data_IF_377988572123
#
_entry.id   IF_377988572123
#
_cell.length_a   1.000
_cell.length_b   1.000
_cell.length_c   1.000
_cell.angle_alpha   90.00
_cell.angle_beta   90.00
_cell.angle_gamma   90.00
#
_symmetry.space_group_name_H-M   'P 1'
#
loop_
_entity.id
_entity.type
_entity.pdbx_description
1 polymer ?
#
# COMPACT_ATOMS: atom_id res chain seq x y z
N UNK A 1 23.69 -8.32 47.32
CA UNK A 1 24.17 -7.21 46.09
C UNK A 1 24.22 -8.91 44.91
N UNK A 2 23.09 -8.46 44.33
CA UNK A 2 22.85 -9.62 43.08
C UNK A 2 22.38 -8.57 41.69
N UNK A 3 23.33 -8.42 41.06
CA UNK A 3 23.02 -7.40 40.04
C UNK A 3 21.79 -8.20 39.03
N UNK A 4 21.48 -7.44 38.60
CA UNK A 4 19.99 -8.31 37.46
C UNK A 4 20.05 -7.11 36.65
N UNK A 5 21.37 -7.48 35.46
CA UNK A 5 21.51 -6.86 34.60
C UNK A 5 20.16 -7.44 33.32
N UNK A 6 19.22 -6.78 33.58
CA UNK A 6 18.22 -7.30 32.15
C UNK A 6 18.57 -7.09 30.90
N UNK A 7 19.34 -7.67 30.38
CA UNK A 7 19.75 -7.62 28.65
C UNK A 7 18.38 -7.43 27.77
N UNK A 8 18.20 -6.14 27.29
CA UNK A 8 17.15 -5.52 26.19
C UNK A 8 18.13 -6.36 25.21
N UNK A 9 17.77 -7.35 24.50
CA UNK A 9 17.89 -8.17 23.33
C UNK A 9 17.08 -7.34 22.24
N UNK A 10 18.26 -6.53 21.36
CA UNK A 10 17.96 -5.81 20.68
C UNK A 10 17.20 -6.54 19.37
N UNK A 11 16.27 -6.74 18.98
CA UNK A 11 16.24 -7.25 17.65
C UNK A 11 16.95 -6.48 16.70
N UNK A 12 17.84 -7.58 16.28
CA UNK A 12 18.49 -7.53 14.86
C UNK A 12 17.48 -7.63 14.00
N UNK A 13 18.04 -6.11 12.87
CA UNK A 13 17.14 -6.72 11.39
C UNK A 13 17.02 -7.53 11.20
N UNK A 14 16.04 -8.53 10.63
CA UNK A 14 15.67 -9.39 9.96
C UNK A 14 16.00 -9.17 8.49
N UNK A 15 16.90 -10.17 8.32
CA UNK A 15 17.69 -10.15 7.21
C UNK A 15 16.35 -10.62 5.58
N UNK A 16 16.49 -10.10 4.42
CA UNK A 16 15.69 -10.63 3.90
C UNK A 16 15.81 -12.02 2.96
N UNK A 17 16.71 -12.70 3.81
CA UNK A 17 17.08 -13.81 3.17
C UNK A 17 16.17 -14.40 3.90
N UNK A 18 16.05 -14.09 5.24
CA UNK A 18 14.99 -14.76 6.55
C UNK A 18 13.49 -14.72 5.69
N UNK A 19 12.59 -13.54 5.54
CA UNK A 19 11.45 -13.60 5.04
C UNK A 19 11.11 -14.39 3.82
N UNK A 20 11.97 -14.40 3.03
CA UNK A 20 12.16 -15.31 1.87
C UNK A 20 11.77 -16.80 2.10
N UNK A 21 12.76 -17.11 3.24
CA UNK A 21 12.71 -18.24 3.84
C UNK A 21 11.47 -18.76 4.45
N UNK A 22 11.15 -18.23 4.95
CA UNK A 22 9.53 -18.32 6.15
C UNK A 22 8.18 -17.95 4.97
N UNK A 23 8.30 -17.32 3.88
CA UNK A 23 7.40 -17.37 2.95
C UNK A 23 7.52 -18.91 2.21
N UNK A 24 8.86 -19.51 2.13
CA UNK A 24 9.02 -21.02 1.10
C UNK A 24 8.18 -22.01 2.34
N UNK A 25 8.69 -21.84 3.63
CA UNK A 25 8.05 -22.50 4.83
C UNK A 25 6.29 -22.44 4.78
N UNK A 26 5.70 -21.18 4.44
CA UNK A 26 4.66 -20.95 4.56
C UNK A 26 3.79 -21.45 3.48
N UNK A 27 4.60 -21.77 2.18
CA UNK A 27 3.91 -22.61 0.98
C UNK A 27 4.22 -24.30 1.20
N UNK A 28 4.99 -24.28 2.49
CA UNK A 28 5.21 -25.77 2.38
C UNK A 28 3.60 -26.08 3.43
N UNK A 29 2.92 -25.41 3.92
CA UNK A 29 1.63 -25.37 4.53
C UNK A 29 2.23 -24.97 6.54
N UNK A 30 3.30 -24.64 7.16
CA UNK A 30 3.59 -24.15 8.08
C UNK A 30 2.80 -22.65 8.35
N UNK A 31 1.67 -22.87 8.81
CA UNK A 31 0.95 -21.52 8.90
C UNK A 31 1.49 -20.63 10.45
N UNK A 32 2.74 -21.13 10.85
CA UNK A 32 3.50 -20.27 11.89
C UNK A 32 4.45 -19.36 11.01
N UNK A 33 5.02 -19.77 9.86
CA UNK A 33 5.39 -19.22 9.24
C UNK A 33 4.82 -18.13 8.70
N UNK A 34 3.87 -18.20 7.98
CA UNK A 34 3.38 -16.46 7.76
C UNK A 34 3.27 -15.74 8.85
N UNK A 35 2.35 -16.37 9.98
CA UNK A 35 2.50 -15.18 11.27
C UNK A 35 3.52 -14.61 11.65
N UNK A 36 4.86 -15.50 11.34
CA UNK A 36 6.25 -14.71 11.58
C UNK A 36 6.48 -13.63 10.91
N UNK A 37 6.19 -14.08 9.20
CA UNK A 37 6.52 -12.98 7.91
C UNK A 37 5.56 -11.97 8.11
N UNK A 38 4.39 -11.72 8.97
CA UNK A 38 3.29 -10.92 9.18
C UNK A 38 3.77 -10.13 10.13
N UNK A 39 4.13 -10.58 11.36
CA UNK A 39 4.57 -9.74 12.40
C UNK A 39 6.07 -8.89 12.33
N UNK A 40 6.75 -9.84 11.48
CA UNK A 40 8.21 -8.72 11.27
C UNK A 40 8.05 -7.97 10.09
N UNK A 41 7.13 -7.92 9.19
CA UNK A 41 6.69 -6.79 8.41
C UNK A 41 5.30 -6.06 8.49
N UNK A 42 4.64 -6.43 10.02
CA UNK A 42 3.64 -5.34 10.01
C UNK A 42 4.10 -3.93 10.32
N UNK A 43 5.56 -3.53 11.10
CA UNK A 43 6.23 -2.15 11.28
C UNK A 43 6.50 -1.73 10.16
N UNK A 44 6.86 -2.55 8.78
CA UNK A 44 7.00 -1.72 7.96
C UNK A 44 5.48 -1.42 6.68
N UNK A 45 5.06 -2.41 6.66
CA UNK A 45 3.34 -2.05 6.79
C UNK A 45 2.73 -0.83 7.06
N UNK A 46 3.12 -0.85 8.52
CA UNK A 46 2.35 0.61 9.03
C UNK A 46 2.97 1.93 8.82
N UNK A 47 4.65 1.62 8.42
CA UNK A 47 5.30 2.89 7.96
C UNK A 47 5.14 2.89 6.27
N UNK A 48 4.24 2.27 5.60
CA UNK A 48 4.03 2.05 4.49
C UNK A 48 2.81 3.29 4.64
N UNK A 49 1.22 2.79 5.63
CA UNK A 49 0.38 2.97 5.75
C UNK A 49 0.35 4.66 6.18
N UNK A 50 1.35 4.75 6.92
CA UNK A 50 1.59 6.12 7.41
C UNK A 50 2.07 7.30 6.31
N UNK A 51 3.04 6.83 5.91
CA UNK A 51 3.37 7.86 4.34
C UNK A 51 2.16 8.05 3.59
N UNK A 52 1.29 6.60 3.06
CA UNK A 52 0.29 7.03 2.59
C UNK A 52 -1.14 7.98 2.45
N UNK A 53 -0.99 7.83 4.30
CA UNK A 53 -2.09 8.83 4.64
C UNK A 53 -1.48 10.52 5.18
N UNK A 54 -0.26 10.51 4.97
CA UNK A 54 0.77 12.00 5.46
C UNK A 54 -0.24 12.61 4.47
N UNK A 55 -0.37 13.26 4.66
CA UNK A 55 -1.09 14.92 3.79
C UNK A 55 -2.69 14.51 3.66
N UNK A 56 -3.13 13.28 4.08
CA UNK A 56 -4.86 13.46 3.74
C UNK A 56 -5.57 14.00 5.47
N UNK A 57 -5.13 14.88 5.66
CA UNK A 57 -5.98 15.28 7.33
C UNK A 57 -7.54 15.26 6.82
N UNK A 58 -8.28 14.62 8.06
CA UNK A 58 -10.07 14.70 8.20
C UNK A 58 -10.35 13.53 7.65
N UNK A 59 -9.64 12.46 7.52
CA UNK A 59 -9.98 10.87 6.72
C UNK A 59 -10.28 10.15 8.31
N UNK A 60 -11.06 9.48 7.99
CA UNK A 60 -11.35 8.21 9.41
C UNK A 60 -10.64 7.31 8.86
N UNK A 61 -9.92 6.58 8.05
CA UNK A 61 -9.02 6.06 7.62
C UNK A 61 -7.61 6.43 8.11
N UNK A 62 -7.18 5.32 9.29
CA UNK A 62 -5.66 5.72 9.83
C UNK A 62 -5.16 4.77 9.41
N UNK A 63 -3.86 4.61 9.80
CA UNK A 63 -2.48 3.68 9.34
C UNK A 63 -2.88 2.30 10.12
N UNK A 64 -3.27 2.29 11.27
CA UNK A 64 -3.79 1.19 11.74
C UNK A 64 -4.89 0.26 10.78
N UNK A 65 -5.88 1.18 10.77
CA UNK A 65 -6.91 0.40 9.73
C UNK A 65 -6.57 -0.26 8.41
N UNK A 66 -5.82 1.15 7.94
CA UNK A 66 -5.13 0.39 6.61
C UNK A 66 -4.45 -0.60 6.49
N UNK A 67 -3.46 -0.86 7.71
CA UNK A 67 -2.75 -2.01 7.42
C UNK A 67 -3.76 -3.43 7.93
N UNK A 68 -4.78 -3.30 9.03
CA UNK A 68 -5.42 -3.98 9.17
C UNK A 68 -6.64 -4.76 8.29
N UNK A 69 -6.93 -3.74 7.02
CA UNK A 69 -7.79 -4.37 6.45
C UNK A 69 -6.86 -4.92 5.18
N UNK A 70 -6.01 -4.26 5.20
CA UNK A 70 -4.67 -5.08 3.71
C UNK A 70 -4.19 -6.84 4.13
N UNK A 71 -4.39 -6.36 5.45
CA UNK A 71 -4.05 -7.77 6.32
C UNK A 71 -4.74 -8.87 5.75
N UNK A 72 -6.04 -8.55 6.17
CA UNK A 72 -7.07 -9.48 5.73
C UNK A 72 -7.59 -9.59 4.73
N UNK A 73 -6.99 -8.81 3.26
CA UNK A 73 -7.09 -8.93 2.18
C UNK A 73 -5.96 -10.07 1.91
N UNK A 74 -4.72 -9.66 3.00
CA UNK A 74 -3.52 -10.85 2.40
C UNK A 74 -4.09 -11.97 2.63
N UNK A 75 -4.70 -12.29 3.91
CA UNK A 75 -4.76 -13.74 4.94
C UNK A 75 -6.17 -14.55 3.78
N UNK A 76 -7.29 -13.78 3.71
CA UNK A 76 -8.19 -14.02 2.93
C UNK A 76 -8.04 -14.69 1.60
N UNK A 77 -7.07 -14.44 0.79
CA UNK A 77 -6.70 -15.21 -0.18
C UNK A 77 -5.82 -16.31 0.30
N UNK A 78 -6.13 -17.65 1.01
CA UNK A 78 -5.54 -18.52 1.26
C UNK A 78 -4.66 -19.61 0.70
N UNK A 79 -4.81 -18.85 -0.83
CA UNK A 79 -3.64 -19.45 -1.90
C UNK A 79 -2.65 -18.31 -2.43
N UNK A 80 -2.42 -17.43 -1.55
CA UNK A 80 -1.52 -16.33 -2.41
C UNK A 80 -0.44 -16.94 -1.57
N UNK A 81 -0.02 -17.66 -2.36
CA UNK A 81 1.94 -17.71 -2.67
C UNK A 81 2.92 -16.82 -2.94
N UNK A 82 3.03 -16.03 -1.77
CA UNK A 82 4.18 -15.23 -2.10
C UNK A 82 5.47 -16.03 -2.42
N UNK A 83 6.14 -15.92 -3.84
CA UNK A 83 7.34 -16.20 -4.23
C UNK A 83 9.16 -15.85 -3.31
N UNK A 84 8.65 -14.07 -3.07
CA UNK A 84 9.53 -13.47 -2.57
C UNK A 84 9.10 -12.43 -1.31
N UNK A 85 10.23 -11.29 -0.98
CA UNK A 85 9.92 -10.41 -0.17
C UNK A 85 9.37 -9.39 -1.28
N UNK A 86 9.98 -9.61 -2.48
CA UNK A 86 9.27 -8.24 -3.64
C UNK A 86 7.72 -8.28 -3.90
N UNK A 87 7.26 -9.92 -4.24
CA UNK A 87 6.51 -10.04 -4.44
C UNK A 87 5.07 -9.69 -3.53
N UNK A 88 5.85 -10.16 -2.17
CA UNK A 88 4.95 -10.07 -0.63
C UNK A 88 4.42 -8.68 -0.83
N UNK A 89 5.51 -7.43 -1.02
CA UNK A 89 5.28 -6.25 -0.90
C UNK A 89 4.79 -5.31 -1.95
N UNK A 90 4.75 -5.82 -3.39
CA UNK A 90 4.30 -5.63 -4.58
C UNK A 90 2.73 -5.79 -4.11
N UNK A 91 2.46 -7.12 -3.77
CA UNK A 91 0.75 -7.69 -3.08
C UNK A 91 -0.13 -6.56 -2.22
N UNK A 92 1.06 -6.36 -1.08
CA UNK A 92 0.28 -5.00 -0.04
C UNK A 92 0.28 -3.93 -0.67
N UNK A 93 1.30 -3.34 -1.49
CA UNK A 93 1.19 -2.17 -2.00
C UNK A 93 -0.37 -1.84 -2.81
N UNK A 94 -1.17 -3.24 -3.59
CA UNK A 94 -1.71 -3.26 -4.11
C UNK A 94 -3.00 -3.30 -3.11
N UNK A 95 -2.97 -4.40 -2.10
CA UNK A 95 -3.86 -4.43 -1.11
C UNK A 95 -4.33 -3.00 -0.54
N UNK A 96 -3.29 -2.18 0.05
CA UNK A 96 -3.79 -0.95 0.59
C UNK A 96 -4.26 -0.01 -0.63
N UNK A 97 -3.91 -0.43 -1.95
CA UNK A 97 -4.58 0.72 -2.68
C UNK A 97 -6.15 0.53 -3.05
N UNK A 98 -6.34 -0.74 -3.16
CA UNK A 98 -7.91 -1.24 -2.71
C UNK A 98 -8.70 -0.69 -1.45
N UNK A 99 -7.64 -0.91 -0.24
CA UNK A 99 -8.29 -0.48 0.74
C UNK A 99 -8.72 1.21 0.82
N UNK A 100 -7.82 1.94 0.32
CA UNK A 100 -8.08 3.37 -0.30
C UNK A 100 -9.10 3.65 -0.92
N UNK A 101 -9.37 3.00 -1.94
CA UNK A 101 -9.83 3.25 -3.09
C UNK A 101 -11.42 2.86 -2.57
N UNK A 102 -11.61 1.81 -1.83
CA UNK A 102 -12.66 1.08 -1.35
C UNK A 102 -13.42 2.51 -0.01
N UNK A 103 -12.31 3.31 0.37
CA UNK A 103 -12.84 4.00 1.27
C UNK A 103 -13.55 5.15 0.45
N UNK A 104 -13.06 5.45 -0.52
CA UNK A 104 -13.27 6.68 -1.33
C UNK A 104 -14.90 6.40 -1.78
N UNK A 105 -14.52 5.39 -2.74
CA UNK A 105 -15.83 4.92 -3.07
C UNK A 105 -17.33 4.94 -1.98
N UNK A 106 -16.85 4.71 -0.68
CA UNK A 106 -18.37 4.20 0.22
C UNK A 106 -17.98 5.74 0.68
N UNK A 107 -17.04 6.66 0.68
CA UNK A 107 -17.46 7.83 1.01
C UNK A 107 -18.59 9.15 -0.21
N UNK A 108 -18.29 8.56 -1.15
CA UNK A 108 -18.76 9.14 -2.26
C UNK A 108 -20.34 8.97 -2.31
N UNK A 109 -20.31 7.22 -2.06
CA UNK A 109 -21.55 6.94 -1.95
C UNK A 109 -22.95 7.02 -0.79
N UNK A 110 -22.31 7.09 0.18
CA UNK A 110 -22.70 7.82 1.36
C UNK A 110 -23.32 9.08 1.27
N UNK A 111 -22.47 9.87 0.43
CA UNK A 111 -23.06 10.99 -0.17
C UNK A 111 -24.20 11.58 -0.76
N UNK A 112 -24.44 10.09 -1.88
CA UNK A 112 -25.20 10.39 -3.19
C UNK A 112 -26.95 9.73 -2.17
N UNK A 113 -26.32 8.35 -1.74
CA UNK A 113 -28.03 7.64 -0.73
C UNK A 113 -28.39 8.92 0.72
N UNK A 114 -27.10 9.71 1.04
CA UNK A 114 -27.80 9.80 2.81
C UNK A 114 -28.99 11.20 1.98
N UNK A 115 -30.07 11.57 2.79
CA UNK A 115 -31.00 12.19 2.66
C UNK A 115 -30.39 13.45 3.49
N UNK A 116 -29.53 14.13 2.81
CA UNK A 116 -28.76 15.87 3.16
C UNK A 116 -29.97 16.38 2.49
N UNK A 117 -30.81 16.97 3.65
CA UNK A 117 -31.64 18.49 3.30
C UNK A 117 -30.49 18.82 2.57
N UNK A 118 -30.73 19.92 1.41
CA UNK A 118 -30.22 20.67 0.69
C UNK A 118 -29.22 21.41 1.23
N UNK A 119 -28.28 21.60 2.07
CA UNK A 119 -27.41 22.22 2.67
C UNK A 119 -26.63 23.03 1.33
N UNK A 120 -27.25 24.22 0.92
CA UNK A 120 -26.92 25.00 -0.04
C UNK A 120 -25.33 25.38 -0.17
N UNK A 121 -24.42 25.19 0.64
CA UNK A 121 -23.14 24.97 0.96
C UNK A 121 -22.56 24.19 1.52
N UNK A 122 -21.62 23.22 1.44
CA UNK A 122 -21.21 22.36 2.41
C UNK A 122 -19.39 23.25 2.58
N UNK A 123 -19.42 22.93 3.57
CA UNK A 123 -17.99 23.13 4.22
C UNK A 123 -16.79 23.21 3.60
N UNK A 124 -15.96 24.13 2.96
CA UNK A 124 -15.04 24.00 2.60
C UNK A 124 -14.36 22.48 2.43
N UNK A 125 -13.95 22.31 3.82
CA UNK A 125 -12.88 21.21 4.15
C UNK A 125 -13.77 19.35 3.80
N UNK A 126 -15.02 19.62 3.62
CA UNK A 126 -15.83 18.10 3.13
C UNK A 126 -15.44 18.28 1.76
N UNK A 127 -15.64 19.94 1.19
CA UNK A 127 -15.62 19.67 -0.82
C UNK A 127 -14.25 19.43 -1.03
N UNK A 128 -13.14 19.68 -0.43
CA UNK A 128 -11.84 19.46 -0.59
C UNK A 128 -11.70 17.71 -0.53
N UNK A 129 -12.30 17.39 1.14
CA UNK A 129 -12.14 15.73 0.89
C UNK A 129 -12.66 14.89 -0.23
N UNK A 130 -14.03 15.50 -0.82
CA UNK A 130 -14.62 14.72 -1.73
C UNK A 130 -13.81 14.96 -3.11
N UNK A 131 -13.45 15.85 -3.40
CA UNK A 131 -12.69 16.08 -4.19
C UNK A 131 -11.49 15.25 -4.51
N UNK A 132 -10.59 14.73 -3.41
CA UNK A 132 -9.55 13.99 -3.40
C UNK A 132 -9.85 12.43 -3.67
N UNK A 133 -11.20 12.16 -2.87
CA UNK A 133 -11.87 10.95 -3.61
C UNK A 133 -12.23 10.73 -5.04
N UNK A 134 -12.48 11.23 -5.00
CA UNK A 134 -12.52 11.37 -6.89
C UNK A 134 -11.92 11.30 -7.77
N UNK A 135 -10.22 12.53 -7.03
CA UNK A 135 -9.13 11.93 -7.47
C UNK A 135 -8.81 10.69 -7.19
N UNK A 136 -8.69 10.15 -6.40
CA UNK A 136 -8.25 8.78 -5.72
C UNK A 136 -8.71 7.81 -6.60
N UNK A 137 -10.22 7.85 -7.17
CA UNK A 137 -10.85 6.90 -7.98
C UNK A 137 -10.23 6.86 -9.37
N UNK A 138 -10.24 8.17 -10.15
CA UNK A 138 -9.50 8.76 -10.96
C UNK A 138 -8.10 7.94 -11.44
N UNK A 139 -6.75 7.74 -10.09
CA UNK A 139 -5.95 7.45 -10.46
C UNK A 139 -6.07 5.89 -10.30
N UNK A 140 -6.89 5.66 -9.89
CA UNK A 140 -6.85 4.13 -10.18
C UNK A 140 -7.93 3.72 -11.15
N UNK A 141 -8.35 4.16 -11.89
CA UNK A 141 -8.85 3.52 -13.16
C UNK A 141 -7.41 3.59 -14.10
N UNK A 142 -6.31 5.06 -14.05
CA UNK A 142 -5.64 5.17 -14.75
C UNK A 142 -4.35 4.19 -14.21
N UNK A 143 -4.63 4.16 -13.12
CA UNK A 143 -3.24 2.05 -13.05
C UNK A 143 -3.78 1.64 -13.65
N UNK A 144 -5.05 1.12 -13.51
CA UNK A 144 -5.51 0.08 -14.35
C UNK A 144 -5.34 0.04 -15.86
N UNK A 145 -5.61 0.71 -16.39
CA UNK A 145 -5.59 1.18 -17.80
C UNK A 145 -3.78 0.94 -18.14
N UNK A 146 -3.01 1.34 -16.91
CA UNK A 146 -1.61 1.60 -17.46
C UNK A 146 -0.37 -0.12 -17.06
N UNK A 147 -1.37 -0.67 -15.85
CA UNK A 147 -1.15 -2.51 -15.56
C UNK A 147 -1.21 -3.22 -16.80
N UNK A 148 -2.43 -3.36 -18.09
CA UNK A 148 -2.44 -3.46 -18.94
C UNK A 148 -2.09 -3.20 -20.42
N UNK A 149 -1.72 -2.29 -20.03
CA UNK A 149 -0.24 -1.69 -21.07
C UNK A 149 0.95 -1.94 -20.33
N UNK A 150 1.33 -1.95 -19.25
CA UNK A 150 3.05 -2.17 -19.40
C UNK A 150 2.75 -2.30 -17.64
N UNK A 151 2.54 -3.79 -17.11
CA UNK A 151 2.37 -3.94 -15.41
C UNK A 151 3.65 -3.38 -14.88
N UNK A 152 4.77 -3.48 -14.88
CA UNK A 152 5.62 -3.80 -14.40
C UNK A 152 5.48 -1.64 -14.01
N UNK A 153 5.17 -0.87 -14.99
CA UNK A 153 4.97 0.60 -15.21
C UNK A 153 4.18 0.81 -13.57
N UNK A 154 3.13 0.12 -13.87
CA UNK A 154 2.34 0.02 -12.77
C UNK A 154 2.44 -0.20 -11.17
N UNK A 155 3.29 -1.29 -11.28
CA UNK A 155 4.02 -1.85 -9.86
C UNK A 155 5.32 -0.28 -9.47
N UNK A 156 5.78 -0.32 -10.15
CA UNK A 156 6.72 0.67 -9.59
C UNK A 156 5.82 2.07 -9.29
N UNK A 157 4.75 2.21 -9.01
CA UNK A 157 3.70 3.50 -9.44
C UNK A 157 3.34 2.83 -7.94
N UNK A 158 2.63 1.51 -7.59
CA UNK A 158 2.03 0.96 -6.58
C UNK A 158 3.24 1.26 -5.46
N UNK A 159 4.18 1.14 -5.65
CA UNK A 159 5.45 0.64 -4.69
C UNK A 159 6.11 2.18 -4.15
N UNK A 160 5.72 3.24 -4.59
CA UNK A 160 6.29 4.37 -4.72
C UNK A 160 5.06 5.16 -4.06
N UNK A 161 4.11 5.06 -5.03
CA UNK A 161 2.68 5.94 -4.07
C UNK A 161 1.51 5.35 -2.98
N UNK A 162 1.45 3.81 -2.74
CA UNK A 162 1.10 3.38 -1.65
C UNK A 162 1.78 2.79 -0.83
N UNK A 163 2.91 2.08 -0.80
CA UNK A 163 3.63 1.31 0.00
C UNK A 163 4.80 2.83 -0.13
N UNK A 164 4.87 4.08 -0.46
CA UNK A 164 5.91 5.27 -0.13
C UNK A 164 7.14 4.76 -0.19
N UNK A 165 7.85 3.62 -0.50
CA UNK A 165 9.08 2.98 -0.87
C UNK A 165 10.11 4.60 -2.15
N UNK A 166 11.21 4.78 -1.39
CA UNK A 166 12.37 5.51 -2.50
C UNK A 166 12.83 4.64 -3.58
N UNK A 167 12.94 5.23 -4.55
CA UNK A 167 13.52 4.87 -6.06
C UNK A 167 14.38 3.45 -5.83
N UNK A 168 15.34 4.12 -4.73
CA UNK A 168 16.58 3.54 -4.17
C UNK A 168 16.07 1.84 -3.43
N UNK A 169 14.75 1.74 -2.32
CA UNK A 169 14.31 0.97 -2.15
C UNK A 169 13.53 0.08 -3.23
N UNK A 170 12.87 0.54 -4.03
CA UNK A 170 12.47 -0.31 -4.98
C UNK A 170 13.43 -1.10 -5.81
N UNK A 171 14.22 -0.45 -6.03
CA UNK A 171 15.60 -0.56 -7.06
C UNK A 171 16.06 -2.37 -6.40
N UNK A 172 16.35 -2.31 -4.70
CA UNK A 172 17.14 -2.86 -4.11
C UNK A 172 15.86 -4.54 -4.00
N UNK A 173 14.36 -4.15 -3.76
CA UNK A 173 13.33 -4.87 -3.53
C UNK A 173 13.12 -5.42 -4.67
N UNK A 174 12.88 -5.25 -6.32
CA UNK A 174 12.58 -5.30 -7.62
C UNK A 174 14.79 -5.79 -7.99
N UNK A 175 15.32 -6.06 -7.44
CA UNK A 175 16.62 -6.34 -8.21
C UNK A 175 17.04 -5.42 -9.07
N UNK A 176 16.73 -4.26 -9.47
CA UNK A 176 16.82 -3.62 -10.58
C UNK A 176 17.77 -2.47 -10.21
N UNK A 177 18.52 -1.90 -11.26
CA UNK A 177 19.38 -0.35 -11.01
C UNK A 177 18.35 0.50 -10.92
N UNK A 178 18.94 1.67 -9.48
CA UNK A 178 18.03 2.64 -9.46
C UNK A 178 17.19 3.48 -10.81
N UNK A 179 18.38 3.66 -11.74
CA UNK A 179 18.27 4.57 -12.96
C UNK A 179 17.19 3.58 -14.09
N UNK A 180 16.97 2.68 -13.84
CA UNK A 180 15.83 2.11 -14.70
C UNK A 180 14.43 2.02 -13.62
N UNK A 181 14.29 2.01 -12.46
CA UNK A 181 12.85 2.60 -11.73
C UNK A 181 12.90 3.90 -11.74
N UNK A 182 14.46 4.72 -11.95
CA UNK A 182 13.45 6.51 -12.13
C UNK A 182 12.94 6.51 -13.39
N UNK A 183 13.61 6.05 -14.54
CA UNK A 183 13.00 6.13 -16.54
C UNK A 183 11.52 5.36 -16.41
N UNK A 184 11.38 4.42 -15.27
CA UNK A 184 10.19 3.50 -15.35
C UNK A 184 8.80 4.48 -14.51
N UNK A 185 9.53 5.18 -13.80
CA UNK A 185 8.78 6.06 -12.63
C UNK A 185 8.26 7.46 -13.71
N UNK A 186 9.21 7.93 -14.58
CA UNK A 186 8.96 9.06 -15.63
C UNK A 186 7.80 8.60 -16.22
N UNK A 187 8.29 7.15 -17.10
CA UNK A 187 7.23 6.88 -18.07
C UNK A 187 5.47 6.82 -17.63
N UNK A 188 6.04 5.93 -16.26
CA UNK A 188 4.46 5.80 -15.89
C UNK A 188 3.97 7.28 -15.29
N UNK A 189 4.86 7.97 -14.72
CA UNK A 189 4.21 9.46 -14.83
C UNK A 189 3.27 10.16 -15.44
N UNK A 190 3.92 10.10 -16.77
CA UNK A 190 4.00 10.81 -18.66
C UNK A 190 2.18 10.13 -18.53
N UNK A 191 2.20 8.60 -18.66
CA UNK A 191 1.09 8.03 -18.85
C UNK A 191 -0.24 8.97 -17.88
N UNK A 192 -0.06 8.46 -16.89
CA UNK A 192 -0.56 9.16 -16.07
C UNK A 192 -1.52 9.98 -15.85
N UNK A 193 -0.67 11.36 -16.17
CA UNK A 193 -0.58 12.32 -16.14
C UNK A 193 -2.03 12.88 -17.68
N UNK A 194 -1.79 12.14 -18.98
CA UNK A 194 -2.14 11.96 -20.19
C UNK A 194 -3.25 11.26 -19.76
N UNK A 195 -3.78 10.13 -19.00
CA UNK A 195 -4.92 9.88 -18.47
C UNK A 195 -6.15 10.14 -17.79
N UNK A 196 -5.31 10.78 -16.70
CA UNK A 196 -6.49 12.42 -15.99
C UNK A 196 -6.08 13.33 -16.82
N UNK A 197 -5.93 13.79 -18.01
CA UNK A 197 -6.29 15.12 -18.72
C UNK A 197 -7.22 14.45 -19.73
N UNK A 198 -7.65 13.07 -20.21
CA UNK A 198 -8.33 12.68 -21.24
C UNK A 198 -10.23 12.72 -20.44
N UNK A 199 -10.45 13.16 -19.23
CA UNK A 199 -11.47 13.67 -18.95
C UNK A 199 -12.71 14.82 -19.61
#
# INVERSE_FOLDING_TARGET
>A
MADSSTNAAGASPTEPADITRWLDDARGGDSAAMSRVLSTLYQELHTMARKQLAGQHGQTLNATVLVHEAYLKLIGRREAQFQDRAHFFAYAASAMRSVVVDYARQRLAQKRGGDLHRVTELPEEIEGALRLDEEMLSLDNALTKLADVDNRLAQVVELRYFAGLSELEIAGLLQRSERSIRRDWQKARMFLLAALQER
#
